data_IF_252021730033
#
_entry.id   IF_252021730033
#
_cell.length_a   1.000
_cell.length_b   1.000
_cell.length_c   1.000
_cell.angle_alpha   90.00
_cell.angle_beta   90.00
_cell.angle_gamma   90.00
#
_symmetry.space_group_name_H-M   'P 1'
#
loop_
_entity.id
_entity.type
_entity.pdbx_description
1 polymer ?
#
# COMPACT_ATOMS: atom_id res chain seq x y z
N UNK A 1 13.35 10.26 -9.50
CA UNK A 1 12.50 10.93 -10.31
C UNK A 1 12.79 11.28 -11.73
N UNK A 2 14.33 11.43 -12.15
CA UNK A 2 14.63 11.59 -13.61
C UNK A 2 14.54 10.51 -14.74
N UNK A 3 14.37 9.43 -13.93
CA UNK A 3 14.60 7.99 -15.17
C UNK A 3 12.86 7.29 -15.01
N UNK A 4 12.00 7.72 -13.94
CA UNK A 4 10.81 6.76 -14.05
C UNK A 4 9.78 7.55 -14.09
N UNK A 5 8.97 7.04 -14.71
CA UNK A 5 7.96 7.79 -14.70
C UNK A 5 6.85 8.06 -13.32
N UNK A 6 6.66 6.97 -12.55
CA UNK A 6 6.44 6.90 -11.09
C UNK A 6 6.81 6.07 -10.07
N UNK A 7 6.71 6.05 -8.87
CA UNK A 7 7.51 5.28 -7.66
C UNK A 7 5.95 4.77 -7.43
N UNK A 8 5.79 3.79 -7.02
CA UNK A 8 4.60 2.40 -6.22
C UNK A 8 5.50 2.07 -5.26
N UNK A 9 4.81 1.56 -3.76
CA UNK A 9 4.78 1.33 -2.70
C UNK A 9 3.86 0.36 -2.58
N UNK A 10 5.13 -1.05 -2.54
CA UNK A 10 4.40 -2.53 -2.41
C UNK A 10 4.01 -2.70 -0.48
N UNK A 11 1.98 -2.93 -0.31
CA UNK A 11 2.09 -3.00 0.72
C UNK A 11 0.96 -4.30 0.48
N UNK A 12 1.46 -5.07 -0.26
CA UNK A 12 0.45 -6.32 -0.58
C UNK A 12 1.46 -7.56 -0.27
N UNK A 13 2.64 -7.92 -0.37
CA UNK A 13 3.26 -8.34 -0.24
C UNK A 13 3.18 -10.07 1.09
N UNK A 14 2.47 -11.07 0.88
CA UNK A 14 2.42 -11.89 1.96
C UNK A 14 3.56 -12.40 2.26
N UNK A 15 4.51 -12.66 1.35
CA UNK A 15 5.58 -13.49 1.86
C UNK A 15 6.44 -13.23 3.24
N UNK A 16 6.78 -14.46 3.70
CA UNK A 16 7.54 -13.98 5.28
C UNK A 16 8.45 -13.21 5.51
N UNK A 17 9.36 -13.09 4.37
CA UNK A 17 10.51 -12.15 4.96
C UNK A 17 10.37 -10.66 4.49
N UNK A 18 9.09 -10.61 4.01
CA UNK A 18 8.25 -8.95 3.56
C UNK A 18 7.87 -8.76 4.75
N UNK A 19 7.41 -9.98 5.67
CA UNK A 19 5.73 -9.10 6.63
C UNK A 19 7.34 -9.26 8.08
N UNK A 20 7.90 -9.94 8.24
CA UNK A 20 9.08 -10.27 9.22
C UNK A 20 9.91 -9.08 9.05
N UNK A 21 9.93 -8.17 8.06
CA UNK A 21 10.73 -7.27 7.50
C UNK A 21 9.56 -5.84 7.80
N UNK A 22 8.83 -6.21 8.81
CA UNK A 22 7.52 -4.74 8.89
C UNK A 22 7.14 -4.29 7.26
N UNK A 23 7.10 -4.95 6.35
CA UNK A 23 6.86 -4.51 4.68
C UNK A 23 5.77 -5.35 3.96
N UNK A 24 5.45 -5.19 2.86
CA UNK A 24 4.49 -5.33 2.37
C UNK A 24 3.14 -5.48 2.66
N UNK A 25 2.47 -7.05 3.04
CA UNK A 25 1.18 -6.82 3.67
C UNK A 25 0.93 -6.02 5.33
N UNK A 26 2.42 -6.20 6.03
CA UNK A 26 2.56 -6.15 7.39
C UNK A 26 2.21 -4.14 7.13
N UNK A 27 2.47 -3.39 6.30
CA UNK A 27 2.30 -1.90 6.15
C UNK A 27 0.78 -1.87 6.12
N UNK A 28 -0.45 -2.90 5.88
CA UNK A 28 -1.67 -2.95 5.83
C UNK A 28 -2.48 -3.02 7.36
N UNK A 29 -1.52 -3.80 8.43
CA UNK A 29 -1.53 -4.03 9.14
C UNK A 29 -1.37 -2.88 10.10
N UNK A 30 -0.43 -2.22 9.86
CA UNK A 30 0.13 -1.12 10.75
C UNK A 30 0.13 0.26 9.59
N UNK A 31 -1.28 0.57 9.30
CA UNK A 31 -2.01 1.94 8.82
C UNK A 31 -1.51 3.23 8.96
N UNK A 32 -1.34 3.50 10.04
CA UNK A 32 -0.38 4.64 10.21
C UNK A 32 1.04 4.86 9.97
N UNK A 33 1.88 3.76 9.96
CA UNK A 33 3.42 4.12 9.07
C UNK A 33 3.31 3.68 7.65
N UNK A 34 1.80 3.06 7.39
CA UNK A 34 1.88 3.22 5.76
C UNK A 34 1.51 4.61 4.96
N UNK A 35 0.44 5.46 6.46
CA UNK A 35 0.00 6.77 5.40
C UNK A 35 1.35 7.25 5.94
N UNK A 36 2.05 7.91 6.86
CA UNK A 36 3.33 8.38 7.05
C UNK A 36 4.61 8.27 5.65
N UNK A 37 4.60 6.92 5.70
CA UNK A 37 5.38 6.15 4.31
C UNK A 37 4.99 7.53 3.43
N UNK A 38 3.97 7.06 2.92
CA UNK A 38 2.86 7.44 1.49
C UNK A 38 3.32 9.06 1.38
N UNK A 39 2.80 9.90 2.46
CA UNK A 39 2.75 11.17 2.95
C UNK A 39 3.82 11.92 2.57
N UNK A 40 5.36 11.40 3.29
CA UNK A 40 6.66 11.43 3.72
C UNK A 40 6.48 11.75 1.54
N UNK A 41 6.83 10.51 1.22
CA UNK A 41 7.13 10.45 -0.42
C UNK A 41 6.33 11.49 -1.07
N UNK A 42 4.78 11.79 -1.32
CA UNK A 42 4.24 12.13 -2.09
C UNK A 42 4.55 13.84 -1.63
N UNK A 43 5.21 14.27 -0.68
CA UNK A 43 5.20 15.13 -0.06
C UNK A 43 6.69 16.07 -0.66
N UNK A 44 7.77 14.95 -0.80
CA UNK A 44 8.84 15.11 -1.20
C UNK A 44 9.64 14.70 -3.13
N UNK A 45 8.73 14.40 -3.49
CA UNK A 45 9.04 13.80 -4.94
C UNK A 45 8.02 14.33 -5.86
N UNK A 46 8.33 14.94 -6.92
CA UNK A 46 7.36 15.35 -7.64
C UNK A 46 7.11 14.76 -8.89
N UNK A 47 7.18 13.25 -9.64
CA UNK A 47 6.69 11.93 -9.60
C UNK A 47 6.09 11.35 -9.13
N UNK A 48 4.47 11.18 -9.88
CA UNK A 48 3.67 10.49 -9.15
C UNK A 48 3.81 8.93 -8.12
N UNK A 49 3.17 9.58 -7.11
CA UNK A 49 3.22 8.31 -5.89
C UNK A 49 1.81 7.16 -5.94
N UNK A 50 2.41 6.21 -6.08
CA UNK A 50 0.81 4.77 -6.33
C UNK A 50 1.44 3.81 -4.96
N UNK A 51 0.17 3.37 -4.48
CA UNK A 51 0.91 2.32 -4.00
C UNK A 51 -0.33 0.88 -3.93
N UNK A 52 0.14 0.00 -3.93
CA UNK A 52 -0.25 -1.35 -3.76
C UNK A 52 -1.20 -2.41 -2.97
N UNK A 53 -2.12 -2.56 -2.72
CA UNK A 53 -2.71 -3.30 -1.31
C UNK A 53 -3.37 -5.01 -1.96
N UNK A 54 -4.15 -5.11 -0.68
CA UNK A 54 -4.81 -6.32 -1.02
C UNK A 54 -5.87 -6.11 -0.27
N UNK A 55 -7.02 -6.73 -0.31
CA UNK A 55 -8.31 -6.83 0.58
C UNK A 55 -8.27 -7.35 1.99
N UNK A 56 -9.11 -6.62 2.32
CA UNK A 56 -9.22 -7.21 3.95
C UNK A 56 -10.34 -8.31 3.66
N UNK A 57 -10.75 -9.07 4.88
CA UNK A 57 -11.84 -10.34 4.86
C UNK A 57 -13.13 -9.37 4.77
N UNK A 58 -13.43 -7.88 5.36
CA UNK A 58 -14.47 -7.26 4.87
C UNK A 58 -14.36 -5.79 4.42
N UNK A 59 -15.15 -5.30 3.03
CA UNK A 59 -15.24 -4.85 2.37
C UNK A 59 -15.14 -3.70 3.61
N UNK A 60 -15.25 -3.08 4.49
CA UNK A 60 -15.29 -1.96 5.47
C UNK A 60 -14.36 -1.32 5.93
N UNK A 61 -13.46 -2.83 6.20
CA UNK A 61 -12.20 -2.69 6.66
C UNK A 61 -11.07 -1.83 5.80
N UNK A 62 -11.41 -2.81 4.28
CA UNK A 62 -10.42 -2.43 2.97
C UNK A 62 -10.60 -0.65 2.49
N UNK A 63 -12.13 -0.27 2.98
CA UNK A 63 -12.72 1.25 2.47
C UNK A 63 -12.31 2.16 3.67
N UNK A 64 -12.15 1.71 4.68
CA UNK A 64 -11.43 2.31 6.01
C UNK A 64 -9.62 2.56 5.05
N UNK A 65 -8.92 1.98 5.22
CA UNK A 65 -7.90 1.82 4.68
C UNK A 65 -7.65 2.14 3.15
N UNK A 66 -8.33 2.31 2.58
CA UNK A 66 -7.95 2.85 0.86
C UNK A 66 -8.34 4.68 1.49
N UNK A 67 -9.84 4.40 2.08
CA UNK A 67 -9.81 6.32 2.68
C UNK A 67 -8.96 7.41 3.30
N UNK A 68 -8.29 5.91 3.87
CA UNK A 68 -6.91 6.47 4.67
C UNK A 68 -5.55 7.08 4.17
N UNK A 69 -5.24 5.68 2.89
CA UNK A 69 -4.13 5.78 1.95
C UNK A 69 -4.62 7.20 0.74
N UNK A 70 -5.50 7.57 1.03
CA UNK A 70 -5.84 8.51 -0.52
C UNK A 70 -5.68 10.27 0.30
N UNK A 71 -6.08 9.90 1.34
CA UNK A 71 -5.89 11.31 2.24
C UNK A 71 -4.45 11.44 1.60
N UNK A 72 -3.10 10.86 1.64
CA UNK A 72 -1.78 11.19 1.32
C UNK A 72 -1.28 11.96 0.21
N UNK A 73 -2.73 11.68 -0.76
CA UNK A 73 -1.89 12.50 -2.02
C UNK A 73 -1.76 11.53 -2.66
N UNK A 74 -1.53 10.01 -2.76
CA UNK A 74 -1.31 9.29 -3.89
C UNK A 74 -1.93 9.37 -4.96
N UNK A 75 -1.44 9.01 -6.29
CA UNK A 75 -2.25 9.55 -7.33
C UNK A 75 -3.03 8.47 -7.72
N UNK A 76 -3.25 7.31 -7.50
CA UNK A 76 -3.64 5.76 -7.66
C UNK A 76 -3.47 4.65 -6.44
N UNK A 77 -4.35 3.97 -6.66
CA UNK A 77 -4.17 2.12 -5.73
C UNK A 77 -4.47 1.10 -6.25
N UNK A 78 -3.10 0.54 -6.85
CA UNK A 78 -3.59 -0.84 -7.19
C UNK A 78 -4.10 -1.86 -5.81
N UNK A 79 -5.22 -2.79 -6.43
CA UNK A 79 -6.05 -3.60 -5.53
C UNK A 79 -6.07 -5.32 -6.14
N UNK A 80 -5.30 -5.94 -5.47
CA UNK A 80 -5.34 -7.60 -5.59
C UNK A 80 -6.48 -8.10 -4.61
N UNK A 81 -7.72 -8.19 -5.61
CA UNK A 81 -8.57 -9.11 -4.91
C UNK A 81 -8.45 -9.94 -3.58
N UNK A 82 -7.80 -10.42 -3.48
CA UNK A 82 -7.27 -11.43 -2.91
C UNK A 82 -7.02 -10.94 -1.34
N UNK A 83 -7.66 -11.60 -0.04
CA UNK A 83 -7.16 -11.19 1.39
C UNK A 83 -5.35 -12.21 1.15
N UNK A 84 -4.65 -11.82 2.85
CA UNK A 84 -3.35 -12.28 2.67
C UNK A 84 -3.18 -13.44 2.44
N UNK A 85 -4.35 -14.32 3.22
CA UNK A 85 -4.30 -15.91 2.91
C UNK A 85 -4.12 -16.97 2.12
N UNK A 86 -5.72 -16.30 1.18
CA UNK A 86 -5.64 -16.34 0.09
C UNK A 86 -4.77 -17.04 -0.97
N UNK A 87 -4.44 -18.09 -1.78
CA UNK A 87 -3.45 -18.69 -2.83
C UNK A 87 -4.00 -18.33 -3.80
N UNK A 88 -3.49 -18.31 -5.02
CA UNK A 88 -3.71 -18.98 -6.58
C UNK A 88 -4.03 -20.15 -6.75
N UNK A 89 -5.17 -20.41 -7.19
CA UNK A 89 -5.99 -21.53 -7.68
C UNK A 89 -4.79 -22.37 -8.84
#
# INVERSE_FOLDING_TARGET
ENDVAAIDINMGCPKEFSVKGGMGVALMENSDKAFDILKTLVDNITIPVTCKIRIFETADETLNLVNKLAKTGIKAIGIHGRTRNERPQ
#
